data_IF_907355028717
#
_entry.id   IF_907355028717
#
_cell.length_a   1.000
_cell.length_b   1.000
_cell.length_c   1.000
_cell.angle_alpha   90.00
_cell.angle_beta   90.00
_cell.angle_gamma   90.00
#
_symmetry.space_group_name_H-M   'P 1'
#
loop_
_entity.id
_entity.type
_entity.pdbx_description
1 polymer ?
#
# COMPACT_ATOMS: atom_id res chain seq x y z
N UNK A 1 -49.60 -1.32 -23.38
CA UNK A 1 -49.31 -1.26 -24.27
C UNK A 1 -50.42 0.35 -24.19
N UNK A 2 -49.38 1.29 -23.81
CA UNK A 2 -48.31 1.74 -24.61
C UNK A 2 -47.46 2.84 -22.93
N UNK A 3 -46.09 2.17 -23.22
CA UNK A 3 -45.02 2.97 -22.18
C UNK A 3 -44.92 4.44 -21.66
N UNK A 4 -44.73 4.57 -20.17
CA UNK A 4 -44.05 5.10 -19.60
C UNK A 4 -42.94 5.35 -20.90
N UNK A 5 -42.88 6.91 -21.66
CA UNK A 5 -41.29 7.46 -22.09
C UNK A 5 -40.62 7.74 -20.79
N UNK A 6 -39.28 7.21 -20.57
CA UNK A 6 -38.52 7.33 -19.01
C UNK A 6 -37.57 8.13 -20.36
N UNK A 7 -37.04 9.44 -19.89
CA UNK A 7 -36.15 10.01 -20.77
C UNK A 7 -34.76 9.48 -20.11
N UNK A 8 -33.98 9.38 -20.93
CA UNK A 8 -32.72 9.47 -19.75
C UNK A 8 -32.01 11.04 -19.52
N UNK A 9 -31.51 10.54 -18.52
CA UNK A 9 -31.38 11.80 -17.45
C UNK A 9 -29.92 12.00 -18.60
N UNK A 10 -29.50 13.27 -19.33
CA UNK A 10 -28.60 13.42 -19.93
C UNK A 10 -27.37 14.12 -18.84
N UNK A 11 -26.44 13.25 -19.04
CA UNK A 11 -25.17 13.88 -18.23
C UNK A 11 -25.10 15.54 -18.55
N UNK A 12 -25.57 16.66 -17.36
CA UNK A 12 -25.61 17.62 -17.99
C UNK A 12 -24.66 18.33 -18.41
N UNK A 13 -24.49 18.76 -19.66
CA UNK A 13 -23.12 19.40 -19.83
C UNK A 13 -23.05 21.14 -19.35
N UNK A 14 -21.77 20.90 -18.31
CA UNK A 14 -21.56 21.93 -17.36
C UNK A 14 -20.80 22.78 -18.04
N UNK A 15 -21.40 24.20 -18.38
CA UNK A 15 -20.50 24.85 -19.28
C UNK A 15 -18.89 25.33 -18.20
N UNK A 16 -18.49 25.05 -17.09
CA UNK A 16 -17.27 24.88 -16.22
C UNK A 16 -16.68 23.75 -16.95
N UNK A 17 -17.41 22.92 -17.01
CA UNK A 17 -16.27 21.84 -18.04
C UNK A 17 -15.82 22.14 -19.46
N UNK A 18 -16.31 22.47 -19.96
CA UNK A 18 -16.09 22.97 -21.38
C UNK A 18 -15.03 23.68 -21.44
N UNK A 19 -15.26 25.26 -20.26
CA UNK A 19 -14.22 26.42 -20.05
C UNK A 19 -13.05 25.55 -19.84
N UNK A 20 -13.10 24.52 -18.64
CA UNK A 20 -12.04 23.88 -18.05
C UNK A 20 -10.71 23.11 -19.26
N UNK A 21 -11.81 22.36 -19.80
CA UNK A 21 -11.44 21.93 -21.19
C UNK A 21 -10.41 22.60 -22.21
N UNK A 22 -10.96 23.64 -22.55
CA UNK A 22 -10.28 24.66 -23.31
C UNK A 22 -9.26 25.50 -22.63
N UNK A 23 -9.13 25.95 -21.43
CA UNK A 23 -7.85 26.42 -20.56
C UNK A 23 -7.59 26.04 -19.83
N UNK A 24 -6.97 24.89 -19.30
CA UNK A 24 -6.40 24.15 -18.55
C UNK A 24 -5.82 25.20 -17.29
N UNK A 25 -4.82 25.90 -17.75
CA UNK A 25 -3.89 26.86 -17.13
C UNK A 25 -5.06 28.11 -16.36
N UNK A 26 -6.01 28.71 -16.73
CA UNK A 26 -7.13 29.26 -15.75
C UNK A 26 -7.69 28.60 -14.37
N UNK A 27 -7.43 27.41 -14.71
CA UNK A 27 -8.30 26.72 -13.81
C UNK A 27 -7.27 26.06 -12.37
N UNK A 28 -7.77 25.98 -11.25
CA UNK A 28 -7.26 25.55 -10.00
C UNK A 28 -7.14 23.89 -10.40
N UNK A 29 -5.91 23.24 -10.06
CA UNK A 29 -5.91 21.43 -10.29
C UNK A 29 -6.13 20.74 -8.68
N UNK A 30 -5.47 21.62 -8.19
CA UNK A 30 -5.62 21.63 -6.41
C UNK A 30 -6.91 20.67 -5.98
N UNK A 31 -6.92 19.24 -5.86
CA UNK A 31 -8.00 18.75 -5.15
C UNK A 31 -8.20 19.18 -3.66
N UNK A 32 -8.74 19.09 -2.75
CA UNK A 32 -9.40 18.64 -1.44
C UNK A 32 -9.26 17.21 -1.40
N UNK A 33 -8.26 16.50 -0.61
CA UNK A 33 -8.17 14.93 -0.45
C UNK A 33 -8.48 15.14 1.27
N UNK A 34 -9.62 14.73 1.31
CA UNK A 34 -9.85 14.34 2.90
C UNK A 34 -8.65 13.41 2.99
N UNK A 35 -7.94 13.52 3.95
CA UNK A 35 -7.21 12.68 4.76
C UNK A 35 -8.10 11.81 5.83
N UNK A 36 -8.21 10.47 5.74
CA UNK A 36 -8.55 10.09 6.54
C UNK A 36 -8.06 10.23 8.01
N UNK A 37 -8.61 10.41 9.13
CA UNK A 37 -7.71 10.43 10.51
C UNK A 37 -8.32 9.33 11.05
N UNK A 38 -7.28 8.67 10.97
CA UNK A 38 -6.89 6.87 11.66
C UNK A 38 -7.09 7.32 13.69
N UNK A 39 -8.10 7.16 13.92
CA UNK A 39 -7.95 7.63 15.56
C UNK A 39 -7.29 6.26 16.22
N UNK A 40 -6.46 6.45 17.62
CA UNK A 40 -5.52 5.66 17.82
C UNK A 40 -6.37 4.52 18.67
N UNK A 41 -7.69 4.55 19.51
CA UNK A 41 -8.57 3.79 19.54
C UNK A 41 -8.65 2.58 18.39
N UNK A 42 -9.40 3.56 17.02
CA UNK A 42 -9.67 2.52 16.26
C UNK A 42 -8.61 1.98 15.41
N UNK A 43 -7.51 2.10 15.28
CA UNK A 43 -5.91 1.66 14.95
C UNK A 43 -6.30 0.58 16.09
N UNK A 44 -6.31 0.32 17.69
CA UNK A 44 -5.41 -0.53 18.74
C UNK A 44 -6.94 -2.01 18.05
N UNK A 45 -8.19 -1.60 18.01
CA UNK A 45 -8.98 -2.56 17.77
C UNK A 45 -8.91 -2.98 16.57
N UNK A 46 -8.86 -2.69 15.61
CA UNK A 46 -8.38 -2.99 14.79
C UNK A 46 -6.96 -4.51 14.26
N UNK A 47 -5.90 -3.65 15.10
CA UNK A 47 -4.91 -4.52 14.99
C UNK A 47 -5.12 -6.28 16.13
N UNK A 48 -6.18 -5.90 17.25
CA UNK A 48 -6.68 -6.71 18.30
C UNK A 48 -7.71 -7.72 17.47
N UNK A 49 -7.96 -7.23 16.33
CA UNK A 49 -8.98 -8.30 15.33
C UNK A 49 -8.49 -8.63 14.26
N UNK A 50 -7.43 -8.48 13.90
CA UNK A 50 -6.65 -8.94 12.78
C UNK A 50 -6.82 -10.73 12.88
N UNK A 51 -6.60 -11.09 14.13
CA UNK A 51 -6.46 -12.59 14.10
C UNK A 51 -7.56 -13.06 13.99
N UNK A 52 -8.45 -12.73 14.36
CA UNK A 52 -10.57 -12.96 14.53
C UNK A 52 -10.93 -12.81 12.91
N UNK A 53 -9.88 -12.25 12.42
CA UNK A 53 -10.69 -11.98 11.27
C UNK A 53 -9.95 -12.35 9.51
N UNK A 54 -9.12 -13.56 10.14
CA UNK A 54 -8.02 -14.11 9.05
C UNK A 54 -7.46 -12.90 8.30
N UNK A 55 -6.97 -12.02 8.91
CA UNK A 55 -6.13 -11.10 8.29
C UNK A 55 -5.07 -10.58 8.17
N UNK A 56 -4.03 -12.07 8.61
CA UNK A 56 -2.49 -11.77 8.80
C UNK A 56 -1.93 -12.07 7.79
N UNK A 57 -2.12 -12.13 6.37
CA UNK A 57 -1.27 -11.85 5.45
C UNK A 57 -1.52 -10.63 4.77
N UNK A 58 -2.32 -9.77 5.04
CA UNK A 58 -2.76 -8.41 4.64
C UNK A 58 -2.09 -7.85 5.98
N UNK A 59 -1.71 -7.93 7.02
CA UNK A 59 -1.06 -7.46 7.88
C UNK A 59 0.10 -7.43 7.51
N UNK A 60 0.70 -9.20 7.44
CA UNK A 60 2.25 -9.07 6.53
C UNK A 60 2.31 -8.96 5.67
N UNK A 61 1.77 -8.41 4.54
CA UNK A 61 1.85 -7.75 3.68
C UNK A 61 1.98 -6.05 3.70
N UNK A 62 1.34 -5.58 4.86
CA UNK A 62 1.43 -3.83 5.34
C UNK A 62 2.62 -3.55 5.79
N UNK A 63 3.02 -4.46 6.87
CA UNK A 63 4.30 -4.40 7.22
C UNK A 63 5.87 -5.03 6.60
N UNK A 64 5.17 -5.23 5.82
CA UNK A 64 6.39 -5.83 4.73
C UNK A 64 6.57 -4.45 3.77
N UNK A 65 5.47 -3.58 3.46
CA UNK A 65 5.47 -2.28 2.93
C UNK A 65 6.12 -1.30 3.69
N UNK A 66 5.72 -1.41 4.87
CA UNK A 66 6.50 -0.17 5.86
C UNK A 66 7.56 -0.60 6.09
N UNK A 67 8.08 -1.75 5.89
CA UNK A 67 9.33 -1.96 6.28
C UNK A 67 10.76 -1.60 4.62
N UNK A 68 10.06 -1.54 3.58
CA UNK A 68 10.54 -1.55 2.36
C UNK A 68 10.55 -0.14 2.30
N UNK A 69 9.90 0.57 2.80
CA UNK A 69 9.92 1.99 3.20
C UNK A 69 10.48 2.94 4.31
N UNK A 70 10.98 2.18 5.05
CA UNK A 70 11.49 3.22 6.38
C UNK A 70 12.88 2.14 6.66
N UNK A 71 12.90 0.92 6.42
CA UNK A 71 14.32 -0.38 6.82
C UNK A 71 15.33 -0.28 5.39
N UNK A 72 14.68 -1.03 3.92
CA UNK A 72 15.29 -1.18 3.35
C UNK A 72 14.36 -1.55 2.12
N UNK A 73 14.52 -1.15 0.89
CA UNK A 73 13.92 -1.65 -0.38
C UNK A 73 13.91 -2.61 -0.94
N UNK A 74 14.18 -3.71 -0.66
CA UNK A 74 15.04 -5.05 -1.23
C UNK A 74 14.51 -6.62 -0.84
N UNK A 75 13.43 -5.81 -0.19
CA UNK A 75 12.40 -7.57 0.14
C UNK A 75 11.82 -8.07 -0.56
N UNK A 76 11.95 -9.11 -0.15
CA UNK A 76 11.33 -10.26 -0.72
C UNK A 76 9.90 -11.04 -0.29
N UNK A 77 8.86 -11.19 -0.88
CA UNK A 77 7.97 -11.88 -0.12
C UNK A 77 8.50 -13.44 -0.27
N UNK A 78 8.08 -14.16 1.31
CA UNK A 78 7.77 -15.65 1.06
C UNK A 78 6.53 -15.71 0.23
N UNK A 79 6.66 -16.97 -1.11
CA UNK A 79 6.08 -17.43 -1.82
C UNK A 79 5.65 -18.52 -2.00
N UNK A 80 6.53 -19.31 -1.12
CA UNK A 80 6.46 -20.92 -1.01
C UNK A 80 5.04 -21.11 -0.42
N UNK A 81 4.95 -22.35 -0.41
CA UNK A 81 3.86 -23.46 0.44
C UNK A 81 4.68 -23.28 2.11
N UNK A 82 3.50 -22.80 2.86
CA UNK A 82 3.93 -22.88 4.21
C UNK A 82 4.29 -24.15 4.75
N UNK A 83 4.09 -25.19 4.08
CA UNK A 83 4.39 -26.57 4.87
C UNK A 83 5.65 -27.00 4.13
N UNK A 84 6.84 -26.40 4.89
CA UNK A 84 8.14 -27.98 3.99
C UNK A 84 9.49 -26.62 3.95
N UNK A 85 10.10 -27.29 5.01
CA UNK A 85 11.77 -27.00 5.44
C UNK A 85 12.02 -25.97 5.09
N UNK A 86 11.73 -25.09 4.40
CA UNK A 86 12.43 -23.54 4.06
C UNK A 86 11.92 -22.62 4.89
N UNK A 87 13.31 -21.81 5.50
CA UNK A 87 13.21 -20.72 6.87
C UNK A 87 11.66 -20.60 6.73
N UNK A 88 11.32 -20.23 8.28
CA UNK A 88 10.23 -19.92 8.71
C UNK A 88 10.51 -18.64 8.53
N UNK A 89 10.40 -17.70 7.61
CA UNK A 89 10.78 -15.57 7.40
C UNK A 89 10.10 -15.35 6.14
N UNK A 90 8.94 -14.57 6.55
CA UNK A 90 8.16 -14.14 5.72
C UNK A 90 8.78 -12.90 4.74
N UNK A 91 9.74 -12.46 4.83
CA UNK A 91 10.40 -11.84 3.67
C UNK A 91 11.69 -12.06 4.51
N UNK A 92 12.99 -11.92 2.80
CA UNK A 92 14.05 -11.27 3.13
C UNK A 92 14.43 -10.39 2.19
N UNK A 93 15.90 -10.05 2.77
CA UNK A 93 16.88 -9.25 1.84
C UNK A 93 17.26 -9.94 0.93
N UNK A 94 17.03 -9.36 -0.98
CA UNK A 94 17.97 -9.87 -1.99
C UNK A 94 19.43 -9.16 -1.96
N UNK A 95 20.84 -9.77 -2.50
CA UNK A 95 21.56 -8.96 -2.52
C UNK A 95 21.11 -7.73 -4.07
N UNK A 96 21.94 -6.12 -3.46
CA UNK A 96 21.63 -5.60 -4.49
C UNK A 96 23.32 -5.05 -5.06
N UNK A 97 23.67 -4.62 -5.65
CA UNK A 97 24.82 -3.48 -6.15
C UNK A 97 25.50 -2.60 -5.36
N UNK A 98 26.35 -1.86 -4.79
CA UNK A 98 26.82 -0.91 -4.28
C UNK A 98 25.50 0.38 -5.31
N UNK A 99 26.21 0.27 -6.22
CA UNK A 99 25.10 1.58 -6.81
C UNK A 99 23.84 1.69 -6.69
N UNK A 100 23.16 0.50 -6.91
CA UNK A 100 21.98 0.94 -6.66
C UNK A 100 21.36 1.27 -5.09
N UNK A 101 22.20 0.60 -4.46
CA UNK A 101 21.72 0.72 -2.79
C UNK A 101 22.06 2.32 -2.34
N UNK A 102 23.19 3.06 -3.19
CA UNK A 102 23.22 4.41 -2.68
C UNK A 102 22.79 5.44 -3.09
N UNK A 103 21.57 4.62 -4.22
CA UNK A 103 20.40 5.93 -4.87
C UNK A 103 19.46 5.80 -3.55
N UNK A 104 19.18 5.19 -2.92
CA UNK A 104 18.05 4.67 -1.66
C UNK A 104 17.87 6.13 -0.88
N UNK A 105 16.76 6.19 -1.12
CA UNK A 105 16.17 7.81 -0.30
C UNK A 105 16.31 7.48 1.42
N UNK A 106 15.63 6.52 1.53
CA UNK A 106 15.05 5.77 2.90
C UNK A 106 15.36 5.09 2.88
N UNK A 107 16.39 4.25 4.52
CA UNK A 107 16.51 2.84 4.84
C UNK A 107 18.10 2.70 4.91
N UNK A 108 18.62 1.94 5.04
CA UNK A 108 19.84 0.85 5.75
C UNK A 108 20.32 0.70 4.31
N UNK A 109 21.61 1.19 3.59
CA UNK A 109 21.83 1.55 2.28
C UNK A 109 22.83 0.15 1.70
N UNK A 110 24.34 -0.19 2.69
CA UNK A 110 25.00 -0.97 1.69
C UNK A 110 24.79 -2.45 2.68
N UNK A 111 24.30 -2.06 4.13
CA UNK A 111 24.44 -3.18 4.95
C UNK A 111 23.05 -4.27 4.13
N UNK A 112 21.68 -3.44 4.35
CA UNK A 112 20.93 -4.52 3.67
C UNK A 112 21.18 -5.34 2.36
N UNK A 113 22.37 -4.12 1.69
CA UNK A 113 22.42 -4.66 0.01
C UNK A 113 23.08 -6.12 -0.02
N UNK A 114 24.08 -5.98 1.09
CA UNK A 114 24.99 -7.04 0.94
C UNK A 114 24.74 -7.99 2.28
N UNK A 115 24.07 -8.04 3.28
CA UNK A 115 23.24 -8.71 3.92
C UNK A 115 22.81 -9.49 4.04
N UNK A 116 22.24 -10.79 4.33
CA UNK A 116 20.97 -11.65 4.27
C UNK A 116 20.30 -11.34 5.24
N UNK A 117 19.05 -10.65 5.48
CA UNK A 117 18.26 -9.88 6.63
C UNK A 117 17.35 -11.02 6.56
N UNK A 118 16.41 -11.49 7.20
CA UNK A 118 15.28 -12.19 7.71
C UNK A 118 14.14 -11.28 8.12
N UNK A 119 13.14 -10.88 8.22
CA UNK A 119 11.44 -10.37 8.91
C UNK A 119 10.53 -11.41 9.18
N UNK A 120 10.78 -11.59 10.23
CA UNK A 120 9.12 -12.35 11.21
C UNK A 120 8.18 -11.45 11.73
N UNK A 121 6.59 -11.87 10.68
CA UNK A 121 5.63 -10.71 10.92
C UNK A 121 5.17 -11.51 11.84
N UNK A 122 4.44 -10.79 13.47
CA UNK A 122 3.09 -11.83 13.83
C UNK A 122 2.19 -11.00 14.21
N UNK A 123 1.04 -11.46 14.21
CA UNK A 123 -0.22 -10.78 14.50
C UNK A 123 -0.91 -11.38 15.62
N UNK A 124 0.39 -12.34 16.17
CA UNK A 124 -0.72 -13.05 17.48
C UNK A 124 -0.38 -12.28 18.48
N UNK A 125 -1.58 -12.20 19.38
CA UNK A 125 -1.60 -11.94 20.49
C UNK A 125 -0.88 -12.33 21.70
N UNK A 126 0.01 -11.27 22.17
CA UNK A 126 0.96 -12.23 23.63
C UNK A 126 0.10 -12.50 24.86
#
# INVERSE_FOLDING_TARGET
MDEKHQQPESEAFRPSDFMRARRPYLFSDTQVIGEPLLDRSFLEYYLETLTNRSQEKDFEHFCRRLAEKEICPNLLPQTGPTGGGDSKVDSETYPVSDAVSIRWYEGIGREAASERWAFAISAKQQ
#
